data_IF_688632515059
#
_entry.id   IF_688632515059
#
_cell.length_a   1.000
_cell.length_b   1.000
_cell.length_c   1.000
_cell.angle_alpha   90.00
_cell.angle_beta   90.00
_cell.angle_gamma   90.00
#
_symmetry.space_group_name_H-M   'P 1'
#
loop_
_entity.id
_entity.type
_entity.pdbx_description
1 polymer ?
#
# COMPACT_ATOMS: atom_id res chain seq x y z
N UNK A 1 -8.36 -15.00 -32.22
CA UNK A 1 -7.44 -14.50 -31.29
C UNK A 1 -8.47 -13.52 -30.13
N UNK A 2 -9.52 -13.96 -29.89
CA UNK A 2 -10.61 -13.27 -28.83
C UNK A 2 -10.40 -14.86 -27.59
N UNK A 3 -9.79 -15.83 -27.25
CA UNK A 3 -10.04 -16.36 -26.38
C UNK A 3 -9.05 -16.25 -25.16
N UNK A 4 -7.92 -16.13 -25.77
CA UNK A 4 -6.59 -15.31 -24.71
C UNK A 4 -6.99 -14.29 -23.88
N UNK A 5 -7.61 -13.06 -24.36
CA UNK A 5 -8.18 -11.90 -23.54
C UNK A 5 -9.36 -12.63 -22.55
N UNK A 6 -9.70 -13.09 -22.84
CA UNK A 6 -11.22 -13.81 -22.22
C UNK A 6 -10.67 -14.66 -20.73
N UNK A 7 -9.61 -15.88 -21.15
CA UNK A 7 -8.97 -16.33 -20.31
C UNK A 7 -8.08 -15.77 -19.31
N UNK A 8 -7.38 -14.77 -20.00
CA UNK A 8 -6.46 -13.25 -19.04
C UNK A 8 -7.23 -12.82 -18.00
N UNK A 9 -8.64 -12.24 -18.70
CA UNK A 9 -9.87 -11.44 -17.77
C UNK A 9 -10.06 -12.58 -16.60
N UNK A 10 -10.23 -13.82 -17.11
CA UNK A 10 -10.87 -14.93 -16.11
C UNK A 10 -9.52 -14.76 -15.02
N UNK A 11 -8.95 -15.11 -15.19
CA UNK A 11 -7.31 -15.34 -14.77
C UNK A 11 -7.23 -13.91 -13.45
N UNK A 12 -7.58 -12.99 -13.96
CA UNK A 12 -6.88 -11.96 -13.52
C UNK A 12 -8.31 -11.32 -12.01
N UNK A 13 -9.62 -11.91 -12.40
CA UNK A 13 -10.51 -11.42 -11.80
C UNK A 13 -10.60 -12.79 -10.45
N UNK A 14 -10.09 -13.80 -10.58
CA UNK A 14 -9.67 -15.10 -9.63
C UNK A 14 -8.76 -14.38 -8.86
N UNK A 15 -7.74 -13.97 -9.43
CA UNK A 15 -6.25 -13.11 -8.60
C UNK A 15 -7.22 -11.93 -7.84
N UNK A 16 -7.92 -10.96 -8.39
CA UNK A 16 -8.40 -9.81 -7.59
C UNK A 16 -9.51 -10.67 -6.50
N UNK A 17 -10.32 -11.90 -6.56
CA UNK A 17 -10.70 -12.32 -6.22
C UNK A 17 -10.37 -12.71 -4.66
N UNK A 18 -8.97 -13.10 -4.73
CA UNK A 18 -8.59 -13.65 -3.62
C UNK A 18 -7.28 -12.94 -3.05
N UNK A 19 -6.90 -11.59 -4.14
CA UNK A 19 -5.59 -10.84 -2.96
C UNK A 19 -6.33 -9.59 -2.82
N UNK A 20 -7.69 -9.07 -2.99
CA UNK A 20 -8.35 -7.90 -2.67
C UNK A 20 -9.13 -8.10 -1.48
N UNK A 21 -8.87 -8.52 -0.36
CA UNK A 21 -9.23 -8.32 0.37
C UNK A 21 -8.42 -7.60 1.80
N UNK A 22 -9.41 -7.44 3.06
CA UNK A 22 -8.11 -6.68 4.01
C UNK A 22 -7.30 -7.48 4.84
N UNK A 23 -7.63 -9.31 4.82
CA UNK A 23 -7.10 -9.31 5.86
C UNK A 23 -5.07 -10.10 4.70
N UNK A 24 -4.78 -9.47 3.32
CA UNK A 24 -3.83 -9.18 3.03
C UNK A 24 -2.91 -7.83 2.96
N UNK A 25 -3.80 -6.82 4.01
CA UNK A 25 -3.40 -5.30 4.03
C UNK A 25 -2.32 -5.45 4.99
N UNK A 26 -2.29 -6.44 6.68
CA UNK A 26 -1.80 -6.39 7.75
C UNK A 26 -0.64 -6.44 7.72
N UNK A 27 0.20 -7.53 6.39
CA UNK A 27 1.33 -7.38 6.36
C UNK A 27 2.07 -6.76 5.36
N UNK A 28 1.05 -6.10 4.47
CA UNK A 28 1.25 -5.22 2.97
C UNK A 28 1.54 -3.70 3.49
N UNK A 29 2.78 -3.14 2.34
CA UNK A 29 2.99 -1.54 2.58
C UNK A 29 1.65 -0.81 2.49
N UNK A 30 0.81 -1.40 2.17
CA UNK A 30 -1.06 -0.67 1.95
C UNK A 30 -1.38 -0.56 3.20
N UNK A 31 -1.13 -1.06 4.04
CA UNK A 31 -1.30 -0.54 5.75
C UNK A 31 -1.26 0.67 6.45
N UNK A 32 0.39 0.83 5.43
CA UNK A 32 0.34 2.46 5.90
C UNK A 32 -0.36 3.45 5.62
N UNK A 33 -0.62 3.44 4.71
CA UNK A 33 -1.69 4.68 4.26
C UNK A 33 -3.41 4.50 5.24
N UNK A 34 -3.17 3.39 5.19
CA UNK A 34 -4.92 2.90 6.16
C UNK A 34 -4.69 3.26 7.08
N UNK A 35 -3.27 3.48 7.85
CA UNK A 35 -3.29 3.85 9.08
C UNK A 35 -3.67 5.48 9.54
N UNK A 36 -4.24 6.23 8.74
CA UNK A 36 -4.68 7.72 8.76
C UNK A 36 -5.81 7.51 8.54
N UNK A 37 -6.64 8.66 8.85
CA UNK A 37 -7.79 9.03 8.77
C UNK A 37 -8.41 10.32 8.21
N UNK A 38 -6.94 11.21 8.02
CA UNK A 38 -6.75 12.38 7.31
C UNK A 38 -6.16 12.76 6.20
N UNK A 39 -7.65 12.93 5.10
CA UNK A 39 -7.31 12.29 3.36
C UNK A 39 -5.47 13.09 3.56
N UNK A 40 -5.29 13.68 3.65
CA UNK A 40 -3.21 14.55 3.43
C UNK A 40 -2.70 13.62 3.97
N UNK A 41 -2.75 13.27 4.71
CA UNK A 41 -1.86 11.95 5.73
C UNK A 41 -1.97 11.16 5.01
N UNK A 42 -3.08 9.83 4.96
CA UNK A 42 -3.47 8.93 3.84
C UNK A 42 -2.75 9.36 2.17
N UNK A 43 -3.19 10.73 1.56
CA UNK A 43 -2.06 10.20 0.39
C UNK A 43 -0.92 10.60 0.80
N UNK A 44 0.17 11.17 1.29
CA UNK A 44 1.18 11.69 1.67
C UNK A 44 2.15 10.30 1.99
N UNK A 45 1.71 9.51 3.11
CA UNK A 45 2.05 8.31 3.90
C UNK A 45 2.25 7.25 2.52
N UNK A 46 0.76 7.27 1.80
CA UNK A 46 0.77 6.42 1.02
C UNK A 46 1.78 6.58 -0.13
N UNK A 47 1.99 7.57 -0.84
CA UNK A 47 3.32 8.22 -1.75
C UNK A 47 4.36 7.86 -1.02
N UNK A 48 4.69 8.14 0.11
CA UNK A 48 6.36 7.90 0.84
C UNK A 48 6.24 6.77 0.85
N UNK A 49 5.57 5.79 0.98
CA UNK A 49 5.82 4.57 1.37
C UNK A 49 5.92 3.47 -0.06
N UNK A 50 5.53 4.11 -1.11
CA UNK A 50 5.30 3.82 -2.49
C UNK A 50 6.87 4.07 -2.82
N UNK A 51 7.57 4.97 -2.16
CA UNK A 51 8.79 5.69 -2.94
C UNK A 51 9.78 4.60 -2.18
N UNK A 52 9.57 3.18 -1.15
CA UNK A 52 10.66 2.75 -0.75
C UNK A 52 10.01 1.32 -0.85
N UNK A 53 8.58 1.14 -1.57
CA UNK A 53 8.23 -0.41 -1.77
C UNK A 53 9.14 -1.11 -2.43
N UNK A 54 10.24 -1.38 -2.61
CA UNK A 54 11.28 -2.12 -3.54
C UNK A 54 11.50 -3.11 -2.59
N UNK A 55 11.54 -4.53 -2.84
CA UNK A 55 12.44 -5.76 -1.88
C UNK A 55 11.58 -6.30 -0.79
N UNK A 56 12.08 -6.89 -0.05
CA UNK A 56 11.22 -7.37 1.51
C UNK A 56 10.07 -7.06 1.77
N UNK A 57 9.02 -7.09 1.89
CA UNK A 57 8.05 -7.04 2.39
C UNK A 57 7.74 -6.24 4.14
N UNK A 58 8.42 -7.11 4.62
CA UNK A 58 8.75 -6.53 6.38
C UNK A 58 9.49 -5.58 6.45
N UNK A 59 10.95 -5.52 5.48
CA UNK A 59 11.90 -4.37 5.70
C UNK A 59 11.20 -3.03 4.96
N UNK A 60 10.08 -3.26 4.06
CA UNK A 60 9.36 -1.96 3.86
C UNK A 60 8.83 -1.60 4.78
N UNK A 61 7.35 -2.52 5.46
CA UNK A 61 6.76 -2.09 6.38
C UNK A 61 7.09 -1.68 7.82
N UNK A 62 8.71 -2.16 7.70
CA UNK A 62 9.33 -1.27 9.08
C UNK A 62 10.07 -0.26 8.82
N UNK A 63 10.24 0.41 7.77
CA UNK A 63 11.11 1.42 7.41
C UNK A 63 10.28 2.66 7.20
N UNK A 64 9.00 2.06 6.26
CA UNK A 64 7.37 3.35 6.46
C UNK A 64 7.50 3.55 7.73
N UNK A 65 7.14 2.95 8.45
CA UNK A 65 6.63 2.87 9.94
C UNK A 65 7.94 3.84 10.98
N UNK A 66 9.25 3.40 10.40
CA UNK A 66 9.70 4.58 11.30
C UNK A 66 9.87 6.09 10.58
N UNK A 67 9.74 6.12 9.11
CA UNK A 67 9.91 6.81 8.55
C UNK A 67 9.19 8.12 8.98
N UNK A 68 7.62 7.73 8.91
CA UNK A 68 6.52 8.56 9.22
C UNK A 68 6.50 8.71 10.86
N UNK A 69 6.86 7.80 11.41
CA UNK A 69 7.45 8.19 13.37
C UNK A 69 8.20 9.57 13.11
N UNK A 70 9.17 9.68 12.38
CA UNK A 70 10.15 10.67 12.54
C UNK A 70 9.05 12.05 12.43
N UNK A 71 8.40 11.87 11.37
CA UNK A 71 7.34 12.90 11.24
C UNK A 71 6.05 13.29 12.02
N UNK A 72 6.67 12.54 13.26
CA UNK A 72 5.38 12.55 14.52
C UNK A 72 4.01 11.79 14.27
N UNK A 73 3.81 10.99 13.35
CA UNK A 73 3.31 10.48 12.70
C UNK A 73 1.89 11.10 12.27
N UNK A 74 2.42 12.55 11.77
CA UNK A 74 1.52 13.54 11.18
C UNK A 74 2.16 14.15 9.51
N UNK A 75 2.06 13.45 8.86
CA UNK A 75 3.17 13.42 7.72
C UNK A 75 2.73 15.00 7.22
N UNK A 76 1.62 15.44 6.93
CA UNK A 76 0.92 16.38 6.51
C UNK A 76 1.56 18.02 7.00
N UNK A 77 1.34 17.81 8.25
CA UNK A 77 2.26 19.02 9.29
C UNK A 77 3.75 18.84 9.53
N UNK A 78 4.17 18.20 9.18
CA UNK A 78 5.84 18.12 8.66
C UNK A 78 5.94 18.41 7.59
N UNK A 79 5.42 18.67 6.42
CA UNK A 79 5.40 19.13 5.05
C UNK A 79 5.07 20.55 5.15
N UNK A 80 4.34 21.05 5.55
CA UNK A 80 3.16 22.21 5.56
C UNK A 80 3.04 23.24 6.81
#
# INVERSE_FOLDING_TARGET
>A
MGQDLKELKDFLDEKVALYNNPTFIELDPIQIPHSYTRKEDIEISGFLSATISWGNRTSIVKNAKRMLAYMGDSPYDFIL
#
